data_IF_956327004830
#
_entry.id   IF_956327004830
#
_cell.length_a   1.000
_cell.length_b   1.000
_cell.length_c   1.000
_cell.angle_alpha   90.00
_cell.angle_beta   90.00
_cell.angle_gamma   90.00
#
_symmetry.space_group_name_H-M   'P 1'
#
loop_
_entity.id
_entity.type
_entity.pdbx_description
1 polymer ?
#
# COMPACT_ATOMS: atom_id res chain seq x y z
N UNK A 1 26.07 -7.06 -7.53
CA UNK A 1 26.89 -7.29 -5.83
C UNK A 1 25.46 -7.19 -5.35
N UNK A 2 25.72 -8.07 -4.40
CA UNK A 2 25.33 -8.27 -3.11
C UNK A 2 24.22 -8.71 -3.17
N UNK A 3 23.26 -9.99 -3.50
CA UNK A 3 22.11 -10.61 -2.91
C UNK A 3 21.37 -10.22 -1.40
N UNK A 4 22.60 -9.24 -0.37
CA UNK A 4 22.21 -9.53 0.61
C UNK A 4 21.04 -8.77 1.41
N UNK A 5 19.82 -7.84 0.25
CA UNK A 5 18.59 -7.64 0.34
C UNK A 5 17.26 -7.78 0.13
N UNK A 6 17.25 -9.50 -0.74
CA UNK A 6 16.26 -10.07 -0.75
C UNK A 6 16.12 -10.44 0.87
N UNK A 7 15.10 -10.13 1.31
CA UNK A 7 14.69 -11.33 2.68
C UNK A 7 14.34 -12.55 1.89
N UNK A 8 14.74 -13.68 2.57
CA UNK A 8 15.05 -14.75 1.43
C UNK A 8 13.63 -14.69 2.52
N UNK A 9 13.73 -15.78 1.09
CA UNK A 9 12.00 -16.81 0.75
C UNK A 9 11.59 -16.80 1.79
N UNK A 10 12.49 -17.37 2.64
CA UNK A 10 12.33 -18.08 4.26
C UNK A 10 11.70 -17.08 5.08
N UNK A 11 12.00 -15.41 4.87
CA UNK A 11 11.73 -14.44 5.65
C UNK A 11 10.24 -14.32 5.43
N UNK A 12 9.77 -14.00 3.96
CA UNK A 12 8.35 -14.18 3.72
C UNK A 12 7.67 -15.26 3.70
N UNK A 13 7.36 -16.51 3.86
CA UNK A 13 7.10 -17.30 4.16
C UNK A 13 6.45 -17.39 5.51
N UNK A 14 7.51 -17.03 6.43
CA UNK A 14 7.45 -17.19 7.48
C UNK A 14 6.44 -15.76 8.18
N UNK A 15 6.82 -14.83 7.49
CA UNK A 15 5.83 -13.84 7.26
C UNK A 15 4.34 -13.61 7.12
N UNK A 16 4.12 -14.18 6.10
CA UNK A 16 2.89 -14.80 5.54
C UNK A 16 2.09 -16.32 6.32
N UNK A 17 3.07 -17.00 6.83
CA UNK A 17 2.44 -17.76 7.81
C UNK A 17 2.23 -17.19 8.94
N UNK A 18 2.68 -16.35 9.80
CA UNK A 18 2.57 -15.78 10.91
C UNK A 18 1.42 -14.60 11.03
N UNK A 19 1.31 -14.28 9.70
CA UNK A 19 0.06 -13.42 9.56
C UNK A 19 -1.22 -13.94 8.94
N UNK A 20 -0.88 -15.24 8.32
CA UNK A 20 -2.15 -15.80 8.20
C UNK A 20 -3.66 -16.12 8.95
N UNK A 21 -4.33 -15.82 8.13
CA UNK A 21 -5.70 -15.96 9.13
C UNK A 21 -6.93 -17.55 8.38
N UNK A 22 -7.52 -17.91 9.68
CA UNK A 22 -8.60 -18.64 8.94
C UNK A 22 -9.35 -18.08 8.09
N UNK A 23 -10.07 -18.72 7.12
CA UNK A 23 -10.68 -18.14 6.48
C UNK A 23 -11.99 -17.30 7.42
N UNK A 24 -12.48 -18.29 8.45
CA UNK A 24 -13.55 -17.70 9.32
C UNK A 24 -12.81 -16.57 10.33
N UNK A 25 -11.84 -16.66 10.78
CA UNK A 25 -11.01 -15.12 11.01
C UNK A 25 -11.57 -14.38 10.27
N UNK A 26 -10.91 -14.72 9.01
CA UNK A 26 -11.06 -13.19 7.73
C UNK A 26 -12.36 -12.92 7.70
N UNK A 27 -13.43 -13.45 7.73
CA UNK A 27 -15.03 -13.29 7.70
C UNK A 27 -15.21 -12.21 8.62
N UNK A 28 -15.04 -12.78 9.92
CA UNK A 28 -15.39 -11.60 11.11
C UNK A 28 -14.80 -10.35 10.78
N UNK A 29 -13.42 -10.29 10.97
CA UNK A 29 -12.71 -9.35 10.75
C UNK A 29 -13.00 -8.39 9.71
N UNK A 30 -13.87 -8.82 8.33
CA UNK A 30 -13.99 -8.20 6.76
C UNK A 30 -15.25 -7.58 7.67
N UNK A 31 -16.23 -8.19 8.22
CA UNK A 31 -17.52 -8.16 9.01
C UNK A 31 -17.51 -6.89 9.86
N UNK A 32 -16.58 -6.70 10.93
CA UNK A 32 -16.58 -5.44 11.57
C UNK A 32 -16.04 -4.49 10.89
N UNK A 33 -14.97 -5.08 10.19
CA UNK A 33 -14.80 -3.76 9.23
C UNK A 33 -15.46 -2.92 8.37
N UNK A 34 -16.37 -3.42 8.04
CA UNK A 34 -17.85 -3.27 7.07
C UNK A 34 -18.68 -2.31 8.02
N UNK A 35 -18.84 -2.65 9.51
CA UNK A 35 -19.93 -2.02 10.33
C UNK A 35 -19.24 -0.85 10.52
N UNK A 36 -17.96 -0.93 10.81
CA UNK A 36 -17.06 0.28 11.71
C UNK A 36 -16.71 1.37 11.02
N UNK A 37 -16.58 0.69 9.07
CA UNK A 37 -16.02 1.40 7.97
C UNK A 37 -16.14 3.27 8.25
N UNK A 38 -17.76 3.36 8.54
CA UNK A 38 -18.37 4.79 8.68
C UNK A 38 -17.22 5.39 9.41
N UNK A 39 -17.20 5.40 10.62
CA UNK A 39 -16.53 5.95 11.81
C UNK A 39 -15.17 5.98 11.84
N UNK A 40 -14.73 4.96 11.10
CA UNK A 40 -13.13 4.77 10.49
C UNK A 40 -12.69 5.55 10.05
N UNK A 41 -14.04 5.64 8.67
CA UNK A 41 -13.62 7.04 7.30
C UNK A 41 -13.66 8.14 7.82
N UNK A 42 -14.79 8.81 8.92
CA UNK A 42 -14.80 9.62 9.48
C UNK A 42 -13.32 10.33 9.95
N UNK A 43 -12.92 9.28 11.10
CA UNK A 43 -11.55 9.78 12.03
C UNK A 43 -10.54 9.61 11.06
N UNK A 44 -10.60 9.19 10.08
CA UNK A 44 -9.10 9.09 9.10
C UNK A 44 -9.25 10.76 8.27
N UNK A 45 -10.49 10.74 7.66
CA UNK A 45 -10.83 12.15 7.00
C UNK A 45 -10.29 13.65 7.98
N UNK A 46 -10.68 13.12 8.91
CA UNK A 46 -9.91 14.11 10.18
C UNK A 46 -8.52 14.35 10.21
N UNK A 47 -7.98 13.54 9.85
CA UNK A 47 -6.40 13.35 10.41
C UNK A 47 -5.68 13.28 9.44
N UNK A 48 -5.65 12.04 8.31
CA UNK A 48 -5.44 12.81 6.72
C UNK A 48 -5.33 13.94 5.73
N UNK A 49 -4.15 14.27 5.81
CA UNK A 49 -4.65 15.50 4.85
C UNK A 49 -4.45 15.12 3.33
N UNK A 50 -5.17 15.69 2.58
CA UNK A 50 -5.42 15.21 0.65
C UNK A 50 -4.18 14.99 0.30
N UNK A 51 -3.94 14.09 -0.57
CA UNK A 51 -3.07 13.65 -1.51
C UNK A 51 -1.93 15.43 -1.81
N UNK A 52 -2.88 15.96 -2.44
CA UNK A 52 -2.89 17.48 -3.49
C UNK A 52 -2.49 18.59 -2.51
N UNK A 53 -2.45 18.36 -0.85
CA UNK A 53 -1.58 19.11 -0.06
C UNK A 53 -0.19 18.52 0.55
N UNK A 54 -0.54 17.62 0.83
CA UNK A 54 0.96 16.93 0.94
C UNK A 54 1.80 17.28 -0.02
N UNK A 55 1.87 16.94 -1.21
CA UNK A 55 2.35 16.98 -2.48
C UNK A 55 2.91 18.33 -3.04
N UNK A 56 1.85 19.19 -2.30
CA UNK A 56 2.05 20.59 -2.47
C UNK A 56 3.32 21.11 -1.69
N UNK A 57 3.04 20.26 -0.15
CA UNK A 57 4.19 20.59 0.81
C UNK A 57 5.41 20.54 0.34
N UNK A 58 5.69 19.63 0.12
CA UNK A 58 6.69 18.21 -0.36
C UNK A 58 7.48 19.61 -1.59
N UNK A 59 6.90 19.53 -3.00
CA UNK A 59 7.40 20.68 -3.41
C UNK A 59 7.84 21.72 -2.88
N UNK A 60 7.66 22.36 -2.05
CA UNK A 60 7.69 23.89 -1.49
C UNK A 60 9.05 23.74 -0.91
N UNK A 61 9.25 22.23 -0.05
CA UNK A 61 10.51 22.30 0.57
C UNK A 61 11.67 21.54 -0.25
N UNK A 62 11.60 21.06 -2.00
CA UNK A 62 12.02 20.89 -3.35
C UNK A 62 12.27 19.08 -2.86
N UNK A 63 11.49 18.54 -1.94
CA UNK A 63 11.45 17.21 -1.60
C UNK A 63 10.89 16.66 -2.93
N UNK A 64 11.49 15.52 -3.27
CA UNK A 64 10.77 13.96 -4.81
C UNK A 64 9.09 14.58 -4.24
N UNK A 65 8.29 14.21 -5.24
CA UNK A 65 7.19 14.13 -5.51
C UNK A 65 6.70 13.40 -6.62
N UNK A 66 7.51 12.61 -7.16
CA UNK A 66 7.81 11.88 -8.34
C UNK A 66 8.29 10.75 -8.43
N UNK A 67 8.28 9.75 -8.88
CA UNK A 67 9.04 8.15 -8.52
C UNK A 67 10.18 8.54 -9.67
N UNK A 68 9.85 8.99 -10.82
CA UNK A 68 11.06 9.16 -11.17
C UNK A 68 12.49 10.34 -11.22
N UNK A 69 12.13 11.24 -10.40
CA UNK A 69 12.51 12.29 -9.68
C UNK A 69 13.66 11.50 -8.73
N UNK A 70 13.73 10.20 -8.34
CA UNK A 70 14.38 9.18 -7.75
C UNK A 70 15.11 7.67 -8.38
N UNK A 71 14.91 8.26 -9.76
CA UNK A 71 15.26 6.74 -10.49
C UNK A 71 14.11 5.75 -10.36
N UNK A 72 12.80 5.96 -9.83
CA UNK A 72 12.33 4.83 -10.07
C UNK A 72 11.04 4.88 -10.98
N UNK A 73 10.63 3.40 -11.41
CA UNK A 73 10.08 4.01 -12.88
C UNK A 73 8.57 3.35 -11.99
N UNK A 74 7.41 3.79 -12.75
CA UNK A 74 6.09 3.83 -11.99
C UNK A 74 5.44 2.57 -12.12
N UNK A 75 6.28 2.06 -12.91
CA UNK A 75 5.82 0.36 -12.94
C UNK A 75 6.77 -0.64 -12.09
N UNK A 76 7.71 -0.22 -11.59
CA UNK A 76 8.92 -0.33 -10.35
C UNK A 76 7.75 -0.24 -9.22
N UNK A 77 7.32 1.28 -8.96
CA UNK A 77 6.86 1.77 -7.79
C UNK A 77 5.63 0.53 -7.75
N UNK A 78 4.60 0.89 -8.97
CA UNK A 78 3.77 -0.45 -8.19
C UNK A 78 3.65 -1.38 -8.03
N UNK A 79 5.05 -2.17 -8.57
CA UNK A 79 5.72 -3.17 -7.97
C UNK A 79 6.17 -3.64 -6.11
N UNK A 80 6.71 -2.23 -6.05
CA UNK A 80 6.80 -2.07 -4.61
C UNK A 80 5.56 -1.99 -3.34
N UNK A 81 4.56 -1.35 -4.28
CA UNK A 81 3.40 -1.72 -3.19
C UNK A 81 3.00 -3.00 -2.53
N UNK A 82 3.40 -4.00 -3.91
CA UNK A 82 2.76 -5.25 -3.48
C UNK A 82 3.22 -5.69 -3.01
N UNK A 83 5.44 -5.37 -2.82
CA UNK A 83 6.14 -5.99 -1.56
C UNK A 83 6.32 -5.71 -0.50
N UNK A 84 6.10 -4.10 -0.05
CA UNK A 84 6.20 -3.39 0.77
C UNK A 84 5.51 -3.70 1.90
N UNK A 85 4.52 -4.45 1.96
CA UNK A 85 3.68 -5.22 2.87
C UNK A 85 4.72 -6.04 3.43
N UNK A 86 5.37 -6.65 2.78
CA UNK A 86 6.50 -8.05 4.19
C UNK A 86 7.56 -7.16 4.66
N UNK A 87 7.99 -6.22 4.22
CA UNK A 87 8.96 -5.27 5.23
C UNK A 87 8.82 -5.19 6.27
N UNK A 88 7.61 -5.03 7.09
CA UNK A 88 7.77 -4.77 8.47
C UNK A 88 6.12 -5.65 9.18
N UNK A 89 6.47 -5.70 10.38
CA UNK A 89 5.43 -6.60 11.21
C UNK A 89 4.13 -5.77 11.67
N UNK A 90 4.11 -4.83 10.98
CA UNK A 90 2.68 -3.63 11.64
C UNK A 90 1.65 -4.44 10.32
N UNK A 91 0.57 -3.90 10.80
CA UNK A 91 -0.58 -3.32 10.19
C UNK A 91 -0.43 -2.49 9.13
N UNK A 92 -0.80 -2.70 7.82
CA UNK A 92 -0.57 -0.75 7.16
C UNK A 92 -1.59 -1.33 6.28
N UNK A 93 -2.38 -0.23 5.57
CA UNK A 93 -3.20 0.01 4.58
C UNK A 93 -2.94 -1.23 3.57
N UNK A 94 -1.89 -1.31 3.24
CA UNK A 94 -1.11 -2.66 2.32
C UNK A 94 -2.13 -4.21 2.74
N UNK A 95 -1.74 -4.25 3.94
CA UNK A 95 -2.52 -5.76 4.96
C UNK A 95 -4.00 -5.37 4.43
N UNK A 96 -4.67 -3.77 5.00
CA UNK A 96 -6.36 -4.15 4.54
C UNK A 96 -6.64 -4.68 3.36
N UNK A 97 -5.98 -3.60 2.51
CA UNK A 97 -6.01 -3.93 0.48
C UNK A 97 -6.38 -5.49 -0.04
N UNK A 98 -5.12 -6.40 0.62
CA UNK A 98 -4.94 -7.63 0.00
C UNK A 98 -5.63 -8.56 1.11
N UNK A 99 -5.84 -8.25 2.00
CA UNK A 99 -7.03 -9.25 3.06
C UNK A 99 -8.70 -8.48 2.57
N UNK A 100 -9.04 -7.48 2.26
CA UNK A 100 -10.29 -7.10 1.40
C UNK A 100 -10.29 -8.26 0.11
N UNK A 101 -9.65 -8.05 -0.41
CA UNK A 101 -9.01 -8.36 -1.88
C UNK A 101 -8.80 -7.25 -3.12
N UNK A 102 -9.34 -5.71 -2.42
CA UNK A 102 -9.17 -4.77 -3.81
C UNK A 102 -7.56 -4.33 -3.43
N UNK A 103 -6.64 -4.97 -3.30
CA UNK A 103 -5.06 -4.58 -3.96
C UNK A 103 -4.69 -4.29 -5.37
N UNK A 104 -5.56 -5.09 -6.26
CA UNK A 104 -5.63 -5.00 -7.39
C UNK A 104 -6.45 -3.73 -8.18
N UNK A 105 -7.10 -3.65 -7.69
CA UNK A 105 -8.55 -2.34 -7.41
C UNK A 105 -7.77 -0.94 -7.33
N UNK A 106 -7.11 -0.94 -6.28
CA UNK A 106 -6.35 -0.20 -5.31
C UNK A 106 -5.14 0.40 -6.10
N UNK A 107 -4.88 -0.45 -7.34
CA UNK A 107 -3.36 -0.40 -7.55
C UNK A 107 -3.72 0.14 -9.67
N UNK A 108 -4.60 -0.01 -9.38
CA UNK A 108 -5.27 0.26 -11.20
C UNK A 108 -5.66 1.80 -10.76
N UNK A 109 -6.38 1.81 -10.10
CA UNK A 109 -6.55 3.17 -9.06
C UNK A 109 -5.43 4.56 -9.41
N UNK A 110 -4.53 3.83 -9.46
CA UNK A 110 -3.14 4.63 -9.20
C UNK A 110 -2.69 5.15 -10.23
N UNK A 111 -2.58 3.92 -11.06
CA UNK A 111 -1.32 3.26 -12.03
C UNK A 111 -2.15 3.23 -13.41
N UNK A 112 -3.83 3.11 -13.87
CA UNK A 112 -4.31 2.85 -14.50
C UNK A 112 -4.31 4.06 -15.83
N UNK A 113 -4.66 4.50 -16.58
CA UNK A 113 -5.15 5.20 -17.53
C UNK A 113 -5.95 6.93 -16.63
N UNK A 114 -5.04 7.55 -17.10
CA UNK A 114 -5.73 8.65 -16.58
C UNK A 114 -6.00 9.53 -14.99
N UNK A 115 -4.49 8.29 -14.38
CA UNK A 115 -4.64 8.10 -13.02
C UNK A 115 -3.44 8.70 -12.51
N UNK A 116 -3.28 9.20 -11.10
CA UNK A 116 -1.62 9.91 -10.30
C UNK A 116 -0.47 9.69 -11.11
N UNK A 117 -0.74 8.33 -11.01
CA UNK A 117 0.83 7.64 -11.79
C UNK A 117 0.53 6.64 -12.95
N UNK A 118 0.10 7.16 -13.99
CA UNK A 118 -0.29 6.34 -15.01
C UNK A 118 1.18 5.69 -15.58
N UNK A 119 0.99 4.61 -15.89
CA UNK A 119 2.25 3.50 -16.87
C UNK A 119 1.57 3.75 -17.81
N UNK A 120 2.72 4.86 -18.65
CA UNK A 120 2.51 4.96 -20.31
C UNK A 120 3.70 3.63 -20.31
N UNK A 121 3.72 2.70 -21.41
CA UNK A 121 4.17 2.12 -22.10
C UNK A 121 4.88 2.33 -23.75
#
# INVERSE_FOLDING_TARGET
KDGKWAPTIHAQVVYAMRHARSREELAVQLQQLKEYWPKIRERLLAQLLPYKEVKRRLELVGAPTEPEQIGITRKRLRDTFIRAQFIRRRFTVLDLAVRSGYMNQWLDGLFGKGKIWEITE
#
